data_IF_350348749020
#
_entry.id   IF_350348749020
#
_cell.length_a   1.000
_cell.length_b   1.000
_cell.length_c   1.000
_cell.angle_alpha   90.00
_cell.angle_beta   90.00
_cell.angle_gamma   90.00
#
_symmetry.space_group_name_H-M   'P 1'
#
loop_
_entity.id
_entity.type
_entity.pdbx_description
1 polymer ?
#
# COMPACT_ATOMS: atom_id res chain seq x y z
N UNK A 1 36.06 -11.08 48.45
CA UNK A 1 36.24 -10.53 46.93
C UNK A 1 34.63 -10.70 46.68
N UNK A 2 34.33 -9.64 46.49
CA UNK A 2 32.42 -9.10 46.24
C UNK A 2 32.54 -8.78 44.56
N UNK A 3 32.07 -10.23 43.62
CA UNK A 3 31.47 -9.96 42.28
C UNK A 3 30.20 -8.85 42.23
N UNK A 4 30.39 -7.77 42.06
CA UNK A 4 29.10 -6.79 41.77
C UNK A 4 28.53 -6.94 40.28
N UNK A 5 28.00 -8.08 40.00
CA UNK A 5 27.20 -8.19 38.69
C UNK A 5 26.55 -6.88 38.10
N UNK A 6 27.13 -6.15 37.56
CA UNK A 6 26.58 -4.64 36.83
C UNK A 6 25.27 -5.42 36.01
N UNK A 7 23.78 -5.06 36.44
CA UNK A 7 22.83 -5.11 35.66
C UNK A 7 22.76 -4.23 34.59
N UNK A 8 22.32 -4.45 33.08
CA UNK A 8 22.61 -3.30 32.37
C UNK A 8 21.32 -2.29 32.26
N UNK A 9 21.80 -1.30 32.11
CA UNK A 9 20.83 0.01 32.38
C UNK A 9 20.41 0.51 30.97
N UNK A 10 19.42 -0.23 30.14
CA UNK A 10 19.44 -0.30 28.74
C UNK A 10 17.62 -1.18 28.76
N UNK A 11 16.63 -1.30 29.28
CA UNK A 11 15.56 -1.34 29.25
C UNK A 11 14.50 -0.71 29.72
N UNK A 12 14.60 0.36 29.96
CA UNK A 12 13.57 1.16 30.31
C UNK A 12 12.78 2.45 29.30
N UNK A 13 13.91 2.61 28.19
CA UNK A 13 13.67 3.24 26.71
C UNK A 13 12.52 2.70 26.18
N UNK A 14 12.85 1.34 25.82
CA UNK A 14 12.11 0.46 24.74
C UNK A 14 11.22 0.18 25.15
N UNK A 15 10.33 -0.02 26.15
CA UNK A 15 9.47 -0.07 26.96
C UNK A 15 7.77 1.39 26.53
N UNK A 16 8.71 2.30 26.88
CA UNK A 16 8.02 3.21 26.83
C UNK A 16 7.73 4.35 25.36
N UNK A 17 8.40 3.60 24.14
CA UNK A 17 8.30 3.99 23.02
C UNK A 17 7.44 3.40 22.45
N UNK A 18 7.70 1.84 23.01
CA UNK A 18 6.94 0.93 22.13
C UNK A 18 4.87 1.51 22.59
N UNK A 19 5.03 1.75 23.82
CA UNK A 19 3.54 2.00 24.48
C UNK A 19 3.00 3.47 23.51
N UNK A 20 3.54 4.12 23.12
CA UNK A 20 3.64 5.38 22.47
C UNK A 20 3.84 4.77 21.30
N UNK A 21 3.83 3.78 20.81
CA UNK A 21 3.67 3.56 19.16
C UNK A 21 2.40 2.91 18.53
N UNK A 22 1.90 1.92 20.51
CA UNK A 22 0.80 1.23 20.19
C UNK A 22 -0.47 2.46 20.18
N UNK A 23 0.01 3.68 21.45
CA UNK A 23 -1.12 4.57 21.38
C UNK A 23 -1.53 5.26 20.39
N UNK A 24 -0.49 6.04 19.47
CA UNK A 24 -0.30 6.65 17.95
C UNK A 24 -0.90 5.46 17.19
N UNK A 25 -1.02 4.06 16.72
CA UNK A 25 -1.01 3.25 16.28
C UNK A 25 -2.66 3.24 16.61
N UNK A 26 -3.68 3.16 17.63
CA UNK A 26 -4.82 3.04 17.70
C UNK A 26 -5.67 3.82 17.70
N UNK A 27 -4.82 5.22 17.82
CA UNK A 27 -5.70 6.47 17.44
C UNK A 27 -5.96 6.57 15.86
N UNK A 28 -4.54 6.00 15.23
CA UNK A 28 -4.76 6.91 13.58
C UNK A 28 -6.10 5.92 13.63
N UNK A 29 -6.25 4.45 13.83
CA UNK A 29 -6.93 3.68 13.25
C UNK A 29 -8.37 3.58 13.45
N UNK A 30 -8.55 4.12 14.54
CA UNK A 30 -9.83 4.52 15.00
C UNK A 30 -10.43 5.98 14.27
N UNK A 31 -9.46 6.92 13.98
CA UNK A 31 -9.50 7.96 12.73
C UNK A 31 -9.89 7.91 11.92
N UNK A 32 -8.92 6.63 11.33
CA UNK A 32 -9.26 6.11 9.59
C UNK A 32 -11.04 5.30 9.43
N UNK A 33 -11.01 4.88 10.73
CA UNK A 33 -12.31 4.24 10.46
C UNK A 33 -13.57 5.23 10.74
N UNK A 34 -13.69 6.24 11.07
CA UNK A 34 -14.32 7.20 11.58
C UNK A 34 -15.03 6.84 12.84
N UNK A 35 -14.75 6.26 13.41
CA UNK A 35 -15.35 5.67 14.93
C UNK A 35 -14.97 7.07 15.90
N UNK A 36 -15.69 7.34 16.79
CA UNK A 36 -15.70 7.84 17.65
C UNK A 36 -15.16 7.02 18.84
N UNK A 37 -14.55 7.58 19.99
CA UNK A 37 -14.04 7.27 21.15
C UNK A 37 -15.07 6.39 21.79
N UNK A 38 -16.19 6.87 22.20
CA UNK A 38 -17.26 6.04 22.88
C UNK A 38 -17.67 4.78 22.08
N UNK A 39 -17.52 4.97 20.76
CA UNK A 39 -18.14 3.75 19.70
C UNK A 39 -17.24 2.64 19.42
N UNK A 40 -15.79 2.98 19.69
CA UNK A 40 -14.67 2.11 19.21
C UNK A 40 -14.76 1.36 20.78
N UNK A 41 -14.80 2.34 22.21
CA UNK A 41 -14.78 0.95 23.35
C UNK A 41 -15.96 0.49 23.64
N UNK A 42 -17.26 0.61 23.14
CA UNK A 42 -18.53 -0.01 23.18
C UNK A 42 -17.93 -1.15 22.13
N UNK A 43 -17.32 -1.52 21.22
CA UNK A 43 -16.83 -1.85 20.14
C UNK A 43 -16.25 -3.43 20.92
N UNK A 44 -15.26 -2.52 21.05
CA UNK A 44 -13.89 -3.58 21.81
C UNK A 44 -14.13 -4.02 23.08
N UNK A 45 -15.56 -3.82 23.55
CA UNK A 45 -15.86 -4.12 25.64
C UNK A 45 -15.03 -3.46 26.57
N UNK A 46 -14.56 -2.03 26.28
CA UNK A 46 -13.72 -1.73 27.31
C UNK A 46 -14.30 -0.27 27.72
N UNK A 47 -14.04 0.20 28.77
CA UNK A 47 -14.26 1.64 29.34
C UNK A 47 -13.98 2.74 28.67
N UNK A 48 -14.36 3.71 27.76
CA UNK A 48 -14.39 4.70 27.44
C UNK A 48 -12.73 5.64 28.07
N UNK A 49 -12.85 5.80 29.54
CA UNK A 49 -11.54 6.14 29.93
C UNK A 49 -10.55 5.11 29.83
N UNK A 50 -10.49 3.78 29.66
CA UNK A 50 -9.63 2.81 29.40
C UNK A 50 -8.66 3.50 27.96
N UNK A 51 -9.65 3.44 27.15
CA UNK A 51 -9.09 3.64 25.67
C UNK A 51 -9.30 4.95 25.94
N UNK A 52 -8.87 5.87 26.41
CA UNK A 52 -8.70 7.55 26.58
C UNK A 52 -7.29 7.12 26.96
N UNK A 53 -7.27 6.76 27.90
CA UNK A 53 -5.63 6.19 28.31
C UNK A 53 -4.92 5.77 27.32
N UNK A 54 -5.33 4.94 27.11
CA UNK A 54 -4.70 4.06 25.60
C UNK A 54 -3.96 4.90 24.25
N UNK A 55 -5.45 5.86 24.29
CA UNK A 55 -4.46 6.26 23.07
C UNK A 55 -3.45 7.43 23.20
N UNK A 56 -3.84 8.06 25.35
CA UNK A 56 -2.87 9.21 25.37
C UNK A 56 -1.52 8.37 25.64
N UNK A 57 -1.31 7.62 25.20
CA UNK A 57 -0.17 6.72 25.95
C UNK A 57 0.29 6.46 27.82
N UNK A 58 -0.98 6.66 28.43
CA UNK A 58 -1.09 6.95 29.60
C UNK A 58 -0.96 5.23 30.17
N UNK A 59 -1.56 4.62 29.33
CA UNK A 59 -1.99 3.01 29.92
C UNK A 59 -1.06 1.92 28.92
N UNK A 60 -0.98 0.93 29.94
CA UNK A 60 -0.09 0.01 29.36
C UNK A 60 -1.05 -1.25 28.91
N UNK A 61 -1.69 -1.36 27.55
CA UNK A 61 -2.82 -2.58 27.13
C UNK A 61 -2.14 -3.74 27.21
N UNK A 62 -3.40 -4.85 27.83
CA UNK A 62 -3.14 -6.48 27.57
C UNK A 62 -3.20 -6.52 26.26
N UNK A 63 -2.86 -8.37 25.83
CA UNK A 63 -2.89 -8.64 24.86
C UNK A 63 -4.37 -9.10 24.14
N UNK A 64 -5.05 -9.33 25.48
CA UNK A 64 -6.53 -9.43 25.39
C UNK A 64 -7.14 -8.11 24.47
N UNK A 65 -7.31 -7.03 25.29
CA UNK A 65 -7.38 -5.19 24.85
C UNK A 65 -6.85 -4.78 23.75
N UNK A 66 -5.75 -5.44 23.38
CA UNK A 66 -5.25 -5.16 22.19
C UNK A 66 -6.00 -6.22 20.55
N UNK A 67 -6.17 -7.40 21.29
CA UNK A 67 -6.99 -8.18 20.02
C UNK A 67 -8.18 -7.26 20.25
N UNK A 68 -9.08 -7.08 21.26
CA UNK A 68 -10.33 -6.74 21.17
C UNK A 68 -10.47 -5.68 20.38
N UNK A 69 -9.59 -4.31 20.18
CA UNK A 69 -9.53 -3.11 19.76
C UNK A 69 -9.23 -3.68 17.98
N UNK A 70 -8.24 -4.51 17.87
CA UNK A 70 -7.80 -5.13 16.35
C UNK A 70 -9.53 -5.56 15.79
N UNK A 71 -10.25 -6.19 16.55
CA UNK A 71 -11.57 -7.24 16.14
C UNK A 71 -12.07 -5.67 15.50
N UNK A 72 -12.55 -4.88 16.70
CA UNK A 72 -13.47 -3.70 16.79
C UNK A 72 -12.98 -2.51 15.78
N UNK A 73 -12.07 -2.78 15.37
CA UNK A 73 -11.15 -2.14 14.39
C UNK A 73 -11.01 -2.75 12.73
N UNK A 74 -11.44 -3.70 12.83
CA UNK A 74 -11.33 -4.87 11.50
C UNK A 74 -9.95 -4.55 11.44
N UNK A 75 -8.95 -4.69 12.02
CA UNK A 75 -7.76 -4.33 11.62
C UNK A 75 -6.40 -5.29 12.35
N UNK A 76 -5.86 -6.57 12.13
CA UNK A 76 -4.60 -7.51 12.29
C UNK A 76 -3.98 -6.74 13.76
N UNK A 77 -3.66 -7.68 14.53
CA UNK A 77 -3.30 -7.19 16.52
C UNK A 77 -1.76 -7.21 15.57
N UNK A 78 -1.35 -6.90 14.64
CA UNK A 78 0.01 -6.91 14.33
C UNK A 78 0.41 -5.11 13.29
N UNK A 79 -0.71 -4.69 13.53
CA UNK A 79 -1.25 -3.06 12.85
C UNK A 79 -1.27 -2.70 13.79
N UNK A 80 -1.17 -2.97 15.12
CA UNK A 80 -1.07 -2.14 16.41
C UNK A 80 0.11 -2.03 17.10
N UNK A 81 0.46 -3.23 17.10
CA UNK A 81 1.60 -3.49 17.84
C UNK A 81 2.33 -3.09 16.87
N UNK A 82 2.92 -2.78 15.39
CA UNK A 82 3.68 -2.78 14.90
C UNK A 82 3.21 -2.09 13.59
N UNK A 83 3.13 -1.11 13.63
CA UNK A 83 2.47 -0.51 12.48
C UNK A 83 3.42 0.01 10.99
N UNK A 84 3.10 -0.04 10.05
CA UNK A 84 4.51 -0.16 9.47
C UNK A 84 4.87 1.63 9.04
N UNK A 85 5.89 2.16 9.11
CA UNK A 85 6.35 2.82 9.16
C UNK A 85 6.20 3.46 7.85
N UNK A 86 6.50 4.81 7.59
CA UNK A 86 6.49 5.24 6.31
C UNK A 86 8.38 5.46 6.16
N UNK A 87 8.25 4.54 4.94
CA UNK A 87 10.05 4.48 4.84
C UNK A 87 10.15 5.20 4.05
N UNK A 88 10.78 5.91 3.47
CA UNK A 88 11.55 6.39 1.53
C UNK A 88 12.10 5.11 1.06
N UNK A 89 11.62 5.06 0.26
CA UNK A 89 11.98 4.16 -1.17
C UNK A 89 11.85 4.85 -2.00
N UNK A 90 13.24 4.34 -2.57
CA UNK A 90 14.05 5.35 -3.85
C UNK A 90 14.09 4.17 -5.01
N UNK A 91 13.43 3.63 -6.34
CA UNK A 91 13.87 2.66 -7.31
C UNK A 91 14.67 3.89 -8.01
N UNK A 92 15.80 3.61 -8.60
CA UNK A 92 16.61 4.10 -9.62
C UNK A 92 15.49 3.80 -11.41
N UNK A 93 15.89 4.59 -12.58
CA UNK A 93 15.44 3.96 -13.57
C UNK A 93 16.77 2.84 -13.55
N UNK A 94 16.34 1.81 -13.98
CA UNK A 94 16.69 0.51 -14.54
C UNK A 94 16.39 -0.84 -13.32
N UNK A 95 15.92 -0.01 -11.83
CA UNK A 95 16.19 -0.76 -10.85
C UNK A 95 14.73 -1.81 -11.11
N UNK A 96 14.51 -2.38 -10.01
CA UNK A 96 13.47 -3.49 -9.11
C UNK A 96 13.45 -4.89 -10.16
N UNK A 97 12.03 -5.19 -9.40
CA UNK A 97 11.53 -6.74 -10.47
C UNK A 97 10.75 -6.17 -11.39
N UNK A 98 11.42 -6.71 -12.40
CA UNK A 98 11.18 -6.79 -14.42
C UNK A 98 10.44 -8.00 -14.81
N UNK A 99 9.42 -8.13 -15.11
CA UNK A 99 8.67 -8.93 -16.16
C UNK A 99 8.57 -8.76 -17.56
N UNK A 100 8.97 -9.51 -18.53
CA UNK A 100 8.82 -9.14 -19.78
C UNK A 100 7.49 -9.97 -20.29
N UNK A 101 6.47 -9.46 -21.11
CA UNK A 101 6.04 -9.75 -22.08
C UNK A 101 5.86 -10.74 -22.96
N UNK A 102 6.04 -12.32 -23.29
CA UNK A 102 5.81 -12.92 -24.04
C UNK A 102 5.24 -12.60 -25.67
N UNK A 103 4.44 -11.48 -25.49
CA UNK A 103 3.09 -11.61 -26.53
C UNK A 103 4.16 -10.12 -27.59
N UNK A 104 4.61 -9.03 -26.77
CA UNK A 104 5.29 -7.73 -27.13
C UNK A 104 6.51 -7.00 -26.96
N UNK A 105 7.80 -6.68 -27.26
CA UNK A 105 8.54 -5.88 -26.25
C UNK A 105 8.34 -4.97 -25.50
N UNK A 106 7.76 -5.41 -24.03
CA UNK A 106 7.01 -4.82 -23.22
C UNK A 106 7.57 -5.37 -22.06
N UNK A 107 8.01 -4.48 -20.96
CA UNK A 107 8.10 -4.66 -19.61
C UNK A 107 7.68 -4.23 -18.71
N UNK A 108 7.18 -5.07 -17.59
CA UNK A 108 7.10 -4.12 -16.83
C UNK A 108 7.78 -4.44 -15.25
N UNK A 109 8.17 -3.52 -14.76
CA UNK A 109 8.79 -2.91 -13.26
C UNK A 109 7.61 -2.79 -12.15
N UNK A 110 7.64 -3.45 -11.00
CA UNK A 110 6.89 -3.01 -10.06
C UNK A 110 7.49 -2.03 -9.47
N UNK A 111 6.91 -1.12 -9.33
CA UNK A 111 7.44 0.34 -8.51
C UNK A 111 7.28 -0.42 -6.72
N UNK A 112 5.33 -0.29 -6.73
CA UNK A 112 4.90 -0.39 -5.24
C UNK A 112 3.94 -1.80 -5.62
N UNK A 113 4.47 -2.46 -4.78
CA UNK A 113 3.13 -3.89 -4.56
C UNK A 113 2.09 -3.19 -3.82
N UNK A 114 0.54 -3.86 -4.13
CA UNK A 114 -0.55 -3.53 -3.36
C UNK A 114 -0.05 -3.51 -1.22
N UNK A 115 0.51 -2.94 -0.52
CA UNK A 115 0.88 -2.63 0.67
C UNK A 115 -0.88 -2.81 2.10
N UNK A 116 -0.23 -3.43 2.70
CA UNK A 116 -1.77 -3.90 3.28
C UNK A 116 -2.94 -2.33 3.73
N UNK A 117 -4.12 -2.60 3.29
CA UNK A 117 -4.80 -1.94 3.46
C UNK A 117 -4.94 -0.46 1.91
N UNK A 118 -3.85 -1.26 1.16
CA UNK A 118 -4.18 0.10 0.01
C UNK A 118 -4.80 -1.01 -0.92
N UNK A 119 -5.57 -0.82 -2.05
CA UNK A 119 -5.58 -1.21 -3.45
C UNK A 119 -5.52 -0.89 -4.52
N UNK A 120 -3.86 -0.81 -4.20
CA UNK A 120 -3.12 -0.37 -5.48
C UNK A 120 -1.57 -0.97 -5.67
N UNK A 121 -1.60 -1.31 -7.25
CA UNK A 121 -0.34 -1.93 -7.58
C UNK A 121 0.22 -0.35 -8.66
N UNK A 122 1.75 -0.11 -8.61
CA UNK A 122 2.12 0.53 -9.62
C UNK A 122 3.10 0.24 -10.23
N UNK A 123 3.45 0.31 -11.52
CA UNK A 123 4.28 -0.49 -12.43
C UNK A 123 4.97 0.98 -13.32
N UNK A 124 6.28 0.51 -13.66
CA UNK A 124 6.29 1.36 -14.63
C UNK A 124 6.48 0.37 -15.90
N UNK A 125 6.49 1.11 -16.63
CA UNK A 125 6.28 0.14 -18.38
C UNK A 125 7.33 1.13 -19.36
N UNK A 126 8.20 0.05 -19.39
CA UNK A 126 9.17 0.46 -20.88
C UNK A 126 8.93 -0.20 -22.04
N UNK A 127 8.71 0.18 -23.19
CA UNK A 127 7.87 -0.80 -24.64
C UNK A 127 8.56 -0.07 -25.78
N UNK A 128 8.86 -1.00 -26.93
CA UNK A 128 9.29 -0.68 -27.97
C UNK A 128 8.57 -1.25 -29.16
N UNK A 129 8.51 0.09 -29.83
CA UNK A 129 7.18 -0.40 -31.25
C UNK A 129 6.97 -1.86 -31.48
N UNK A 130 6.09 -2.46 -32.06
CA UNK A 130 6.12 -3.81 -32.67
C UNK A 130 5.17 -4.34 -32.22
N UNK A 131 4.49 -5.61 -31.80
CA UNK A 131 3.52 -6.01 -31.90
C UNK A 131 2.91 -5.56 -30.29
N UNK A 132 1.22 -5.60 -30.51
CA UNK A 132 0.50 -5.31 -29.19
C UNK A 132 0.82 -6.13 -28.06
N UNK A 133 0.67 -5.91 -27.10
CA UNK A 133 0.05 -6.53 -25.75
C UNK A 133 -0.86 -6.53 -25.35
N UNK A 134 -1.44 -7.82 -25.67
CA UNK A 134 -3.29 -7.64 -25.27
C UNK A 134 -3.31 -8.22 -23.76
N UNK A 135 -4.27 -7.81 -22.99
CA UNK A 135 -4.26 -8.30 -21.41
C UNK A 135 -5.31 -8.83 -21.65
N UNK A 136 -5.70 -10.35 -21.15
CA UNK A 136 -7.49 -10.56 -19.97
C UNK A 136 -7.43 -9.59 -18.99
N UNK A 137 -9.02 -9.59 -19.05
CA UNK A 137 -9.71 -9.26 -17.57
C UNK A 137 -8.87 -9.15 -16.39
N UNK A 138 -8.51 -8.65 -15.62
CA UNK A 138 -7.59 -8.28 -14.00
C UNK A 138 -9.39 -9.03 -13.26
N UNK A 139 -9.05 -8.72 -12.07
CA UNK A 139 -10.07 -9.28 -11.37
C UNK A 139 -11.14 -8.09 -11.21
N UNK A 140 -12.35 -8.78 -10.78
CA UNK A 140 -13.54 -7.50 -11.10
C UNK A 140 -13.43 -6.58 -10.28
N UNK A 141 -13.67 -5.17 -10.86
CA UNK A 141 -14.06 -3.97 -10.37
C UNK A 141 -12.41 -3.56 -10.43
N UNK A 142 -11.01 -3.74 -10.64
CA UNK A 142 -9.93 -3.14 -11.26
C UNK A 142 -10.23 -2.16 -12.14
N UNK A 143 -9.49 -1.06 -12.20
CA UNK A 143 -9.54 0.05 -12.71
C UNK A 143 -8.13 0.25 -12.89
N UNK A 144 -7.69 0.46 -14.25
CA UNK A 144 -6.30 0.90 -14.57
C UNK A 144 -6.29 2.38 -14.94
N UNK A 145 -5.08 3.10 -14.58
CA UNK A 145 -4.88 4.32 -15.00
C UNK A 145 -3.30 4.51 -15.70
N UNK A 146 -3.16 4.94 -16.79
CA UNK A 146 -2.09 4.99 -17.31
C UNK A 146 -1.57 6.61 -17.68
N UNK A 147 -0.50 6.77 -17.62
CA UNK A 147 -0.35 8.11 -17.81
C UNK A 147 1.37 7.61 -18.18
N UNK A 148 1.51 8.43 -20.10
CA UNK A 148 2.83 8.77 -20.47
C UNK A 148 3.72 9.18 -19.76
N UNK A 149 4.99 8.93 -19.85
CA UNK A 149 6.37 9.62 -19.14
C UNK A 149 6.87 9.89 -20.81
N UNK A 150 6.93 9.14 -22.05
CA UNK A 150 8.05 9.98 -23.02
C UNK A 150 7.44 8.44 -24.37
N UNK A 151 7.61 9.01 -25.35
CA UNK A 151 6.85 8.25 -26.40
C UNK A 151 6.16 8.19 -26.73
N UNK A 152 5.31 7.49 -27.31
CA UNK A 152 3.67 7.35 -27.67
C UNK A 152 3.05 5.80 -27.28
N UNK A 153 1.85 5.85 -27.13
CA UNK A 153 1.17 4.48 -26.89
C UNK A 153 -0.39 4.35 -27.51
N UNK A 154 -0.47 3.27 -27.93
CA UNK A 154 -2.13 2.72 -28.19
C UNK A 154 -2.50 2.31 -26.86
N UNK A 155 -3.55 2.92 -26.27
CA UNK A 155 -4.17 1.91 -24.78
C UNK A 155 -5.13 2.22 -24.70
N UNK A 156 -5.89 1.02 -23.97
CA UNK A 156 -7.36 1.10 -23.15
C UNK A 156 -7.78 -0.10 -23.92
N UNK A 157 -9.19 -0.10 -24.03
CA UNK A 157 -9.93 -1.33 -24.33
C UNK A 157 -9.81 -2.04 -25.35
N UNK A 158 -9.91 -3.30 -25.41
CA UNK A 158 -9.55 -3.88 -27.51
C UNK A 158 -10.42 -3.11 -28.32
N UNK A 159 -12.13 -2.51 -27.98
CA UNK A 159 -12.94 -2.42 -28.64
C UNK A 159 -12.75 -0.95 -29.08
N UNK A 160 -11.60 0.17 -28.23
CA UNK A 160 -11.84 1.36 -28.44
C UNK A 160 -10.60 2.19 -28.03
N UNK A 161 -9.24 1.63 -28.00
CA UNK A 161 -8.15 1.96 -27.83
C UNK A 161 -8.10 3.50 -28.01
N UNK A 162 -7.04 4.03 -27.56
CA UNK A 162 -6.84 5.76 -27.54
C UNK A 162 -5.65 5.94 -27.51
N UNK A 163 -4.75 6.82 -28.78
CA UNK A 163 -3.09 6.91 -29.17
C UNK A 163 -3.25 8.31 -27.48
N UNK A 164 -2.33 7.93 -27.41
CA UNK A 164 -1.34 8.66 -26.04
C UNK A 164 -0.29 8.99 -26.45
N UNK A 165 0.04 10.52 -25.77
CA UNK A 165 1.72 11.17 -26.01
C UNK A 165 1.92 11.11 -24.83
N UNK A 166 2.89 12.19 -24.43
CA UNK A 166 3.80 12.33 -23.34
C UNK A 166 2.76 12.97 -22.44
N UNK A 167 2.36 13.10 -21.01
CA UNK A 167 1.69 13.62 -20.04
C UNK A 167 0.24 13.36 -20.28
N UNK A 168 0.06 12.70 -21.20
CA UNK A 168 -1.60 12.23 -21.54
C UNK A 168 -1.77 11.19 -20.79
N UNK A 169 -3.13 11.11 -19.66
CA UNK A 169 -3.77 10.07 -19.07
C UNK A 169 -4.70 9.51 -19.65
N UNK A 170 -5.03 8.36 -19.64
CA UNK A 170 -6.20 7.61 -19.67
C UNK A 170 -6.90 6.65 -18.24
N UNK A 171 -8.16 6.16 -18.15
CA UNK A 171 -8.32 5.08 -16.75
C UNK A 171 -9.18 4.74 -17.23
N UNK A 172 -9.59 3.19 -17.42
CA UNK A 172 -10.42 2.46 -17.79
C UNK A 172 -10.55 1.35 -17.15
N UNK A 173 -11.57 0.45 -17.42
CA UNK A 173 -12.10 -0.99 -16.41
C UNK A 173 -10.83 -1.82 -17.02
N UNK A 174 -9.89 -1.78 -15.90
CA UNK A 174 -9.26 -3.19 -16.21
C UNK A 174 -9.70 -4.60 -15.72
N UNK A 175 -10.77 -5.16 -15.62
CA UNK A 175 -11.85 -5.91 -15.71
C UNK A 175 -11.98 -6.61 -17.05
N UNK A 176 -11.98 -5.51 -18.00
CA UNK A 176 -12.30 -5.94 -19.51
C UNK A 176 -11.03 -6.27 -20.02
N UNK A 177 -10.94 -6.69 -21.53
CA UNK A 177 -10.14 -7.57 -22.17
C UNK A 177 -8.81 -5.51 -22.75
N UNK A 178 -8.06 -5.29 -23.13
CA UNK A 178 -7.11 -4.08 -23.25
C UNK A 178 -6.31 -4.65 -23.86
N UNK A 179 -5.74 -3.33 -24.36
CA UNK A 179 -4.25 -3.40 -24.86
C UNK A 179 -3.24 -2.24 -24.46
N UNK A 180 -1.98 -2.50 -24.71
CA UNK A 180 -1.07 -1.51 -24.55
C UNK A 180 -0.02 -1.98 -26.13
N UNK A 181 0.44 -0.81 -27.07
CA UNK A 181 1.08 -0.98 -27.90
C UNK A 181 2.11 0.06 -28.33
N UNK A 182 2.96 0.08 -27.87
CA UNK A 182 4.16 1.14 -28.17
C UNK A 182 4.43 1.60 -29.98
N UNK A 183 3.96 3.28 -30.14
CA UNK A 183 4.07 3.21 -31.78
C UNK A 183 5.08 4.14 -31.37
N UNK A 184 6.35 4.32 -30.88
CA UNK A 184 6.94 5.24 -30.75
C UNK A 184 8.30 4.20 -29.57
N UNK A 185 9.62 4.69 -30.44
CA UNK A 185 10.82 3.93 -29.58
C UNK A 185 10.55 4.86 -28.01
N UNK A 186 11.14 3.61 -27.45
CA UNK A 186 11.74 3.64 -25.57
C UNK A 186 10.32 4.85 -25.25
N UNK A 187 9.20 4.21 -25.35
CA UNK A 187 8.04 4.56 -24.83
C UNK A 187 7.98 4.35 -23.06
N UNK A 188 7.87 4.87 -22.33
CA UNK A 188 8.18 4.82 -21.30
C UNK A 188 6.39 5.49 -20.35
N UNK A 189 5.69 4.72 -20.01
CA UNK A 189 4.57 4.98 -18.92
C UNK A 189 4.58 4.57 -17.50
N UNK A 190 3.44 5.20 -16.85
CA UNK A 190 3.15 4.89 -15.20
C UNK A 190 1.58 4.26 -15.33
N UNK A 191 1.62 2.92 -15.04
CA UNK A 191 0.69 2.33 -14.51
C UNK A 191 0.24 2.30 -13.42
N UNK A 192 -1.24 2.71 -12.60
CA UNK A 192 -2.05 2.42 -11.37
C UNK A 192 -2.73 1.24 -11.63
N UNK A 193 -2.52 0.13 -11.37
CA UNK A 193 -3.99 -0.73 -11.21
C UNK A 193 -4.44 -0.34 -9.37
N UNK A 194 -5.80 -0.21 -9.77
CA UNK A 194 -6.63 0.27 -8.34
C UNK A 194 -7.45 -0.81 -8.49
N UNK A 195 -7.83 -1.82 -7.27
CA UNK A 195 -8.35 -2.85 -6.96
C UNK A 195 -9.53 -2.04 -6.17
N UNK A 196 -10.85 -2.80 -6.12
CA UNK A 196 -11.73 -2.17 -5.37
C UNK A 196 -12.58 -3.28 -4.12
#
# INVERSE_FOLDING_TARGET
>A
MSDRTTRPEGANGSGTELIGQIAASIRRERERSGLSMAELARRAGIAKSTLSQLESGAGNPSVETLWALGVALNVPFSRLVDPPRPTVKVLRAGEGPVTHSEQANYAATVLSSCPPNARRDIYRIEAQPGDTRASEPHMPGTVEHVLIGSGRALVGPTESPVELGPGDYISYPGDAPHVFRALAPDTLAVIVMEHI
#
